data_IF_293050901535
#
_entry.id   IF_293050901535
#
_cell.length_a   1.000
_cell.length_b   1.000
_cell.length_c   1.000
_cell.angle_alpha   90.00
_cell.angle_beta   90.00
_cell.angle_gamma   90.00
#
_symmetry.space_group_name_H-M   'P 1'
#
loop_
_entity.id
_entity.type
_entity.pdbx_description
1 polymer ?
#
# COMPACT_ATOMS: atom_id res chain seq x y z
N UNK A 1 60.71 4.39 23.74
CA UNK A 1 59.67 4.90 24.23
C UNK A 1 59.21 5.97 23.67
N UNK A 2 58.53 5.51 22.57
CA UNK A 2 58.05 6.83 21.71
C UNK A 2 57.89 5.80 20.09
N UNK A 3 56.30 6.08 19.37
CA UNK A 3 55.64 5.42 18.47
C UNK A 3 54.95 4.64 18.80
N UNK A 4 53.73 4.26 19.70
CA UNK A 4 53.00 3.06 20.56
C UNK A 4 51.83 3.98 20.82
N UNK A 5 51.39 5.40 20.16
CA UNK A 5 50.14 5.94 20.23
C UNK A 5 49.17 6.49 18.97
N UNK A 6 49.54 6.18 17.78
CA UNK A 6 48.34 6.33 17.20
C UNK A 6 47.98 5.45 16.34
N UNK A 7 47.70 4.56 16.50
CA UNK A 7 47.00 3.74 16.14
C UNK A 7 45.57 3.27 16.10
N UNK A 8 45.54 3.24 17.59
CA UNK A 8 43.60 3.27 18.17
C UNK A 8 42.66 4.36 17.98
N UNK A 9 43.24 5.04 16.45
CA UNK A 9 42.17 6.40 16.77
C UNK A 9 41.78 6.07 15.47
N UNK A 10 41.36 4.82 14.46
CA UNK A 10 40.84 5.31 13.25
C UNK A 10 40.34 4.20 12.87
N UNK A 11 39.62 3.36 14.17
CA UNK A 11 38.99 2.15 13.75
C UNK A 11 37.36 2.66 14.26
N UNK A 12 37.30 3.55 15.03
CA UNK A 12 36.47 3.79 15.41
C UNK A 12 35.18 4.67 14.93
N UNK A 13 35.09 5.14 13.69
CA UNK A 13 34.48 5.80 12.87
C UNK A 13 34.20 5.09 11.26
N UNK A 14 34.09 3.96 11.28
CA UNK A 14 33.37 3.12 10.50
C UNK A 14 32.29 2.75 11.28
N UNK A 15 31.01 3.79 11.64
CA UNK A 15 30.20 3.45 11.64
C UNK A 15 29.26 2.67 10.09
N UNK A 16 29.44 2.00 9.64
CA UNK A 16 28.59 1.35 8.50
C UNK A 16 27.48 2.25 8.24
N UNK A 17 27.47 2.96 7.71
CA UNK A 17 25.44 3.55 7.47
C UNK A 17 24.96 2.22 7.63
N UNK A 18 24.25 2.26 8.83
CA UNK A 18 23.58 1.09 9.02
C UNK A 18 23.04 0.95 7.25
N UNK A 19 22.76 0.00 6.81
CA UNK A 19 22.39 -0.69 5.30
C UNK A 19 21.03 -0.14 5.39
N UNK A 20 20.85 1.45 5.08
CA UNK A 20 19.41 1.44 4.74
C UNK A 20 18.70 0.79 4.48
N UNK A 21 17.46 -0.19 5.14
CA UNK A 21 16.56 -1.15 4.96
C UNK A 21 16.14 -0.59 3.84
N UNK A 22 16.30 -1.53 2.26
CA UNK A 22 15.19 -0.52 1.85
C UNK A 22 13.83 -0.56 2.02
N UNK A 23 13.32 0.98 2.50
CA UNK A 23 11.60 0.72 2.81
C UNK A 23 11.19 0.37 1.56
N UNK A 24 11.19 0.03 0.64
CA UNK A 24 10.35 -0.14 -0.29
C UNK A 24 10.34 -2.00 -0.50
N UNK A 25 11.82 -2.73 0.14
CA UNK A 25 11.53 -4.16 -0.47
C UNK A 25 10.03 -5.03 0.04
N UNK A 26 9.69 -4.56 1.42
CA UNK A 26 8.53 -5.57 1.49
C UNK A 26 7.35 -5.45 0.66
N UNK A 27 7.63 -3.95 -0.03
CA UNK A 27 6.13 -3.58 -0.69
C UNK A 27 6.68 -4.66 -1.48
N UNK A 28 7.61 -4.09 -2.17
CA UNK A 28 8.00 -4.72 -3.65
C UNK A 28 7.85 -5.97 -4.07
N UNK A 29 8.43 -7.01 -3.10
CA UNK A 29 8.39 -8.46 -2.76
C UNK A 29 6.96 -9.13 -2.67
N UNK A 30 6.06 -8.20 -2.19
CA UNK A 30 4.81 -8.55 -2.04
C UNK A 30 3.97 -8.19 -3.57
N UNK A 31 4.11 -6.97 -3.84
CA UNK A 31 4.05 -6.48 -5.24
C UNK A 31 4.26 -7.04 -6.30
N UNK A 32 5.56 -7.91 -6.43
CA UNK A 32 6.08 -8.72 -7.57
C UNK A 32 5.37 -10.35 -7.24
N UNK A 33 4.26 -9.97 -6.25
CA UNK A 33 3.23 -11.14 -6.32
C UNK A 33 1.81 -11.05 -6.77
N UNK A 34 1.54 -9.65 -7.49
CA UNK A 34 0.31 -9.74 -8.01
C UNK A 34 0.48 -9.64 -9.24
N UNK A 35 -0.80 -10.32 -9.96
CA UNK A 35 -1.02 -10.94 -11.23
C UNK A 35 -0.84 -9.87 -12.13
N UNK A 36 -0.32 -9.49 -13.29
CA UNK A 36 -0.58 -8.29 -14.14
C UNK A 36 -1.94 -8.13 -14.33
N UNK A 37 -2.23 -8.92 -14.84
CA UNK A 37 -4.11 -9.20 -15.00
C UNK A 37 -5.09 -8.27 -14.06
N UNK A 38 -4.98 -8.79 -12.92
CA UNK A 38 -5.40 -7.45 -11.63
C UNK A 38 -5.28 -6.32 -11.43
N UNK A 39 -4.00 -5.87 -12.32
CA UNK A 39 -3.50 -4.54 -12.41
C UNK A 39 -4.27 -3.85 -13.70
N UNK A 40 -4.83 -4.66 -14.08
CA UNK A 40 -5.30 -4.28 -15.73
C UNK A 40 -7.15 -3.67 -15.22
N UNK A 41 -7.24 -2.36 -15.49
CA UNK A 41 -8.50 -1.46 -15.41
C UNK A 41 -9.70 -2.01 -16.14
N UNK A 42 -10.60 -2.65 -14.99
CA UNK A 42 -11.81 -2.87 -15.83
C UNK A 42 -12.42 -1.59 -16.09
N UNK A 43 -13.12 -1.43 -16.89
CA UNK A 43 -13.64 0.32 -17.50
C UNK A 43 -14.74 0.15 -16.36
N UNK A 44 -14.58 1.61 -15.57
CA UNK A 44 -15.25 2.06 -14.64
C UNK A 44 -15.16 1.96 -13.36
N UNK A 45 -14.51 1.20 -13.30
CA UNK A 45 -13.26 0.30 -11.63
C UNK A 45 -11.76 0.84 -12.00
N UNK A 46 -11.24 0.67 -10.11
CA UNK A 46 -10.47 1.36 -10.05
C UNK A 46 -9.37 0.05 -9.57
N UNK A 47 -8.78 -0.44 -10.23
CA UNK A 47 -7.69 -1.40 -9.78
C UNK A 47 -6.94 -0.63 -8.99
N UNK A 48 -7.14 -1.62 -7.28
CA UNK A 48 -6.44 -0.45 -5.95
C UNK A 48 -5.79 -1.84 -5.33
N UNK A 49 -4.49 -1.77 -5.52
CA UNK A 49 -3.69 -2.09 -4.48
C UNK A 49 -3.20 -1.85 -3.32
N UNK A 50 -3.29 -1.91 -2.44
CA UNK A 50 -3.53 -1.66 -0.77
C UNK A 50 -2.01 -2.42 -0.37
N UNK A 51 -1.22 -2.04 0.28
CA UNK A 51 -0.26 -2.35 1.20
C UNK A 51 -0.12 -1.59 2.65
N UNK A 52 0.36 -2.26 3.50
CA UNK A 52 0.30 -1.68 4.91
C UNK A 52 1.51 -2.91 5.98
N UNK A 53 2.52 -2.19 5.81
CA UNK A 53 3.50 -2.17 7.17
C UNK A 53 3.32 -2.92 8.70
N UNK A 54 3.01 -3.67 8.90
CA UNK A 54 2.19 -3.98 10.51
C UNK A 54 3.91 -3.26 11.41
N UNK A 55 4.83 -4.50 10.99
CA UNK A 55 6.19 -4.34 11.76
C UNK A 55 6.59 -2.78 11.71
N UNK A 56 6.62 -2.15 10.60
CA UNK A 56 6.98 -0.90 10.62
C UNK A 56 5.94 0.13 11.55
N UNK A 57 4.56 -0.52 11.61
CA UNK A 57 3.46 0.21 12.61
C UNK A 57 3.80 0.53 13.80
N UNK A 58 3.96 -0.79 13.87
CA UNK A 58 4.82 -1.32 15.48
C UNK A 58 5.69 -0.77 16.11
N UNK A 59 6.84 -1.11 15.53
CA UNK A 59 8.19 -0.15 15.40
C UNK A 59 7.87 1.48 16.18
N UNK A 60 7.13 1.84 15.30
CA UNK A 60 6.73 3.36 14.76
C UNK A 60 6.06 3.70 16.64
N UNK A 61 4.66 2.82 16.75
CA UNK A 61 4.16 2.85 17.94
C UNK A 61 4.77 3.02 18.95
N UNK A 62 6.32 2.06 19.31
CA UNK A 62 7.22 1.67 20.18
C UNK A 62 7.78 2.75 20.44
N UNK A 63 8.10 3.76 19.58
CA UNK A 63 8.99 4.96 19.56
C UNK A 63 8.10 5.94 20.07
N UNK A 64 6.79 5.95 20.42
CA UNK A 64 5.64 6.83 21.26
C UNK A 64 5.87 7.13 22.38
N UNK A 65 6.20 7.89 23.36
CA UNK A 65 6.09 7.77 24.75
C UNK A 65 4.59 7.15 25.45
N UNK A 66 5.13 6.66 26.24
CA UNK A 66 3.95 5.74 27.09
C UNK A 66 3.20 6.70 27.23
N UNK A 67 3.27 8.18 27.82
CA UNK A 67 2.70 9.27 28.56
C UNK A 67 2.25 10.62 27.57
N UNK A 68 2.60 9.87 25.65
CA UNK A 68 1.83 10.50 24.75
C UNK A 68 0.10 10.36 24.97
N UNK A 69 -0.59 10.21 23.81
CA UNK A 69 -2.01 10.37 24.52
C UNK A 69 -2.34 9.13 22.99
N UNK A 70 -3.32 8.15 23.28
CA UNK A 70 -3.64 6.96 22.81
C UNK A 70 -4.04 7.06 22.03
N UNK A 71 -4.18 8.00 21.16
CA UNK A 71 -5.07 8.17 19.66
C UNK A 71 -3.70 8.11 19.11
N UNK A 72 -2.49 9.24 19.61
CA UNK A 72 -0.78 9.41 18.86
C UNK A 72 -0.48 8.20 18.96
N UNK A 73 -0.49 7.31 19.54
CA UNK A 73 0.37 5.85 19.56
C UNK A 73 0.02 4.87 18.94
N UNK A 74 -1.55 4.81 18.44
CA UNK A 74 -2.57 4.43 17.64
C UNK A 74 -2.78 4.56 16.44
N UNK A 75 -2.48 5.40 15.96
CA UNK A 75 -2.46 6.65 14.28
C UNK A 75 -1.50 5.78 13.32
N UNK A 76 -0.21 4.99 13.75
CA UNK A 76 -0.05 4.14 12.39
C UNK A 76 -0.45 3.00 12.55
N UNK A 77 -0.85 2.20 13.66
CA UNK A 77 -1.69 1.38 13.48
C UNK A 77 -2.86 1.00 12.26
N UNK A 78 -3.79 2.48 12.58
CA UNK A 78 -4.61 2.62 11.90
C UNK A 78 -4.83 3.21 10.41
N UNK A 79 -3.63 3.51 10.33
CA UNK A 79 -2.81 4.43 8.87
C UNK A 79 -2.98 2.78 7.86
N UNK A 80 -2.23 1.20 8.45
CA UNK A 80 -1.87 0.56 7.40
C UNK A 80 -2.83 -0.65 7.28
N UNK A 81 -4.12 -0.13 8.56
CA UNK A 81 -5.19 -0.89 7.80
C UNK A 81 -5.93 -0.84 6.75
N UNK A 82 -5.71 -1.78 5.62
CA UNK A 82 -5.22 -1.64 4.02
C UNK A 82 -7.14 -2.40 3.98
N UNK A 83 -8.18 -2.30 4.83
CA UNK A 83 -9.88 -1.65 4.63
C UNK A 83 -10.34 -3.44 4.39
N UNK A 84 -9.83 -4.71 4.89
CA UNK A 84 -10.46 -5.65 5.08
C UNK A 84 -10.33 -6.41 6.85
N UNK A 85 -9.81 -5.43 7.39
CA UNK A 85 -9.81 -6.06 8.93
C UNK A 85 -10.34 -4.37 9.99
N UNK A 86 -11.79 -4.04 10.19
CA UNK A 86 -11.69 -3.07 11.51
C UNK A 86 -10.80 -3.51 12.47
N UNK A 87 -9.51 -2.58 12.98
CA UNK A 87 -8.81 -2.77 13.86
C UNK A 87 -9.26 -2.69 15.63
N UNK A 88 -10.90 -2.28 15.53
CA UNK A 88 -11.28 -2.33 16.61
C UNK A 88 -12.14 -3.37 16.88
N UNK A 89 -12.47 -4.34 15.62
CA UNK A 89 -13.22 -5.51 15.92
C UNK A 89 -11.83 -6.77 16.45
N UNK A 90 -10.69 -6.57 15.99
CA UNK A 90 -9.57 -7.57 16.25
C UNK A 90 -9.25 -8.16 16.92
N UNK A 91 -8.80 -6.66 17.77
CA UNK A 91 -8.19 -5.78 19.15
C UNK A 91 -8.75 -6.86 20.25
N UNK A 92 -10.10 -7.09 20.06
CA UNK A 92 -10.87 -7.44 20.92
C UNK A 92 -10.47 -9.60 21.12
N UNK A 93 -10.35 -9.51 19.92
CA UNK A 93 -10.30 -11.13 19.61
C UNK A 93 -8.80 -11.70 19.13
N UNK A 94 -7.73 -10.84 19.14
CA UNK A 94 -6.47 -11.36 18.87
C UNK A 94 -5.57 -12.81 19.29
N UNK A 95 -6.39 -13.13 20.72
CA UNK A 95 -5.56 -14.39 21.17
C UNK A 95 -6.82 -15.41 20.50
N UNK A 96 -8.04 -14.95 20.10
CA UNK A 96 -8.78 -16.11 19.72
C UNK A 96 -8.81 -16.08 17.85
N UNK A 97 -8.28 -15.36 17.44
CA UNK A 97 -7.64 -14.97 16.15
C UNK A 97 -6.31 -16.10 15.97
N UNK A 98 -5.10 -16.64 17.00
CA UNK A 98 -4.21 -16.77 16.61
C UNK A 98 -4.85 -18.79 17.17
N UNK A 99 -5.59 -19.10 17.71
CA UNK A 99 -6.21 -20.23 18.26
C UNK A 99 -6.99 -20.99 16.77
N UNK A 100 -7.43 -20.13 16.25
CA UNK A 100 -8.35 -20.06 14.72
C UNK A 100 -7.65 -20.42 13.35
N UNK A 101 -6.24 -19.73 13.56
CA UNK A 101 -5.82 -19.33 12.39
C UNK A 101 -4.49 -19.68 12.08
N UNK A 102 -3.46 -20.06 13.47
CA UNK A 102 -2.49 -20.15 13.86
C UNK A 102 -1.48 -19.13 13.96
N UNK A 103 -2.03 -17.77 13.81
CA UNK A 103 -1.58 -16.43 13.99
C UNK A 103 -1.82 -15.18 14.50
N UNK A 104 -1.53 -14.60 15.22
CA UNK A 104 -2.26 -12.90 16.05
C UNK A 104 -1.90 -11.94 14.98
N UNK A 105 -2.15 -10.95 15.43
CA UNK A 105 -1.67 -9.55 14.77
C UNK A 105 -0.68 -9.29 14.68
N UNK A 106 0.15 -9.77 15.91
CA UNK A 106 1.68 -9.27 16.03
C UNK A 106 2.30 -9.74 15.12
N UNK A 107 2.11 -10.82 14.62
CA UNK A 107 2.63 -12.08 13.74
C UNK A 107 2.71 -11.58 12.48
N UNK A 108 2.06 -11.04 11.92
CA UNK A 108 1.66 -10.17 10.75
C UNK A 108 2.54 -9.19 10.50
N UNK A 109 3.83 -9.21 9.71
CA UNK A 109 4.83 -8.50 9.06
C UNK A 109 4.10 -7.63 8.12
N UNK A 110 3.78 -7.62 7.23
CA UNK A 110 3.10 -7.10 5.94
C UNK A 110 1.74 -7.56 5.51
N UNK A 111 1.34 -6.92 4.80
CA UNK A 111 -0.33 -7.00 4.19
C UNK A 111 -0.45 -6.47 2.64
N UNK A 112 -0.89 -7.18 1.96
CA UNK A 112 -1.20 -6.61 0.58
C UNK A 112 -2.76 -6.87 0.04
N UNK A 113 -3.53 -5.83 -0.49
CA UNK A 113 -4.97 -6.71 -0.27
C UNK A 113 -5.03 -6.11 -2.32
N UNK A 114 -5.40 -6.68 -3.46
CA UNK A 114 -6.05 -6.40 -4.72
C UNK A 114 -7.24 -6.80 -4.94
N UNK A 115 -7.95 -6.42 -5.96
CA UNK A 115 -9.17 -7.39 -6.53
C UNK A 115 -9.93 -6.42 -6.31
N UNK A 116 -11.46 -6.24 -6.53
CA UNK A 116 -12.22 -5.85 -6.50
C UNK A 116 -13.97 -7.02 -5.57
N UNK A 117 -14.40 -6.50 -4.63
CA UNK A 117 -15.47 -7.43 -3.97
C UNK A 117 -16.28 -7.50 -5.15
N UNK A 118 -16.81 -9.24 -5.13
CA UNK A 118 -16.59 -9.66 -3.43
C UNK A 118 -15.26 -10.64 -3.77
N UNK A 119 -14.03 -10.51 -5.18
CA UNK A 119 -13.29 -10.94 -5.03
C UNK A 119 -12.00 -10.26 -4.78
N UNK A 120 -11.39 -10.22 -4.05
CA UNK A 120 -10.52 -9.33 -3.13
C UNK A 120 -9.53 -10.58 -2.92
N UNK A 121 -7.94 -10.59 -2.87
CA UNK A 121 -7.23 -11.77 -2.70
C UNK A 121 -6.18 -10.51 -1.52
N UNK A 122 -6.09 -11.42 -0.72
CA UNK A 122 -4.97 -10.76 0.35
C UNK A 122 -3.87 -11.83 0.41
N UNK A 123 -2.93 -11.09 0.59
CA UNK A 123 -1.49 -11.65 1.06
C UNK A 123 -1.05 -11.13 2.40
N UNK A 124 -0.57 -11.94 3.24
CA UNK A 124 0.04 -11.64 4.60
C UNK A 124 1.23 -12.21 4.84
N UNK A 125 2.38 -11.19 4.75
CA UNK A 125 3.87 -11.71 5.00
C UNK A 125 4.07 -11.89 6.65
N UNK A 126 3.65 -13.25 7.22
CA UNK A 126 3.69 -13.64 8.82
C UNK A 126 5.29 -13.97 8.47
N UNK A 127 5.35 -13.85 10.26
CA UNK A 127 7.26 -14.57 11.11
C UNK A 127 7.12 -15.69 10.13
N UNK A 128 7.97 -16.62 10.25
CA UNK A 128 7.96 -17.72 9.74
C UNK A 128 7.98 -18.51 11.15
N UNK A 129 7.82 -18.75 11.99
CA UNK A 129 7.09 -19.62 13.16
C UNK A 129 5.43 -19.81 13.50
N UNK A 130 5.20 -18.63 12.98
CA UNK A 130 3.50 -18.48 12.63
C UNK A 130 2.95 -18.90 11.64
N UNK A 131 4.02 -18.57 10.20
CA UNK A 131 3.43 -19.32 9.19
C UNK A 131 3.55 -20.85 9.44
N UNK A 132 4.08 -21.26 9.74
CA UNK A 132 4.35 -22.68 10.11
C UNK A 132 3.00 -23.29 10.57
N UNK A 133 2.71 -22.93 11.72
CA UNK A 133 1.29 -22.97 12.46
C UNK A 133 -0.06 -22.90 11.65
N UNK A 134 0.12 -21.80 10.29
CA UNK A 134 -1.46 -21.70 9.57
C UNK A 134 -2.23 -22.79 9.61
N UNK A 135 -1.11 -23.57 8.52
CA UNK A 135 -1.67 -25.04 7.79
C UNK A 135 -2.42 -25.96 9.04
N UNK A 136 -1.78 -26.78 9.69
CA UNK A 136 -1.89 -27.33 10.77
C UNK A 136 -3.51 -26.59 11.56
N UNK A 137 -3.73 -25.80 11.84
CA UNK A 137 -3.86 -24.77 12.80
C UNK A 137 -5.50 -24.84 12.47
N UNK A 138 -5.15 -24.25 10.93
CA UNK A 138 -7.02 -24.32 9.79
C UNK A 138 -7.52 -25.37 9.44
N UNK A 139 -6.66 -26.41 9.10
CA UNK A 139 -7.18 -28.51 9.36
C UNK A 139 -8.18 -28.29 10.75
N UNK A 140 -7.05 -28.55 11.74
CA UNK A 140 -7.97 -28.20 13.40
C UNK A 140 -9.01 -27.48 13.26
N UNK A 141 -9.69 -26.71 12.99
CA UNK A 141 -10.38 -25.60 12.45
C UNK A 141 -11.24 -25.72 11.43
N UNK A 142 -11.59 -26.95 10.92
CA UNK A 142 -12.93 -27.47 9.57
C UNK A 142 -12.24 -26.84 8.34
N UNK A 143 -11.08 -26.49 7.90
CA UNK A 143 -10.90 -26.39 6.54
C UNK A 143 -10.23 -27.70 6.34
N UNK A 144 -10.08 -28.19 4.99
CA UNK A 144 -9.63 -29.09 4.57
C UNK A 144 -8.90 -29.04 3.19
N UNK A 145 -8.06 -29.85 2.84
CA UNK A 145 -7.32 -29.62 1.62
C UNK A 145 -8.04 -29.78 0.40
N UNK A 146 -8.03 -29.10 -0.66
CA UNK A 146 -8.46 -29.72 -1.80
C UNK A 146 -7.59 -29.03 -2.77
N UNK A 147 -7.68 -29.80 -4.24
CA UNK A 147 -6.92 -29.45 -5.22
C UNK A 147 -7.34 -29.57 -6.33
N UNK A 148 -7.32 -27.70 -7.14
CA UNK A 148 -7.51 -27.52 -8.91
C UNK A 148 -6.24 -26.82 -9.74
N UNK A 149 -6.35 -27.33 -10.66
CA UNK A 149 -5.01 -26.79 -11.57
C UNK A 149 -3.64 -27.59 -11.32
N UNK A 150 -3.29 -28.57 -10.57
CA UNK A 150 -2.16 -28.71 -9.77
C UNK A 150 -1.52 -27.87 -8.06
N UNK A 151 -2.67 -26.89 -7.77
CA UNK A 151 -2.80 -26.17 -6.33
C UNK A 151 -3.21 -26.93 -5.40
N UNK A 152 -2.68 -27.27 -4.41
CA UNK A 152 -3.12 -27.45 -3.44
C UNK A 152 -3.73 -26.52 -2.31
N UNK A 153 -4.86 -26.18 -2.24
CA UNK A 153 -5.45 -24.77 -1.02
C UNK A 153 -5.97 -25.82 0.30
N UNK A 154 -5.65 -24.87 1.21
CA UNK A 154 -6.68 -25.57 2.71
C UNK A 154 -8.15 -24.34 1.83
N UNK A 155 -8.97 -25.32 1.91
CA UNK A 155 -10.17 -24.67 1.79
C UNK A 155 -11.45 -24.85 2.98
N UNK A 156 -12.34 -23.79 3.06
CA UNK A 156 -13.39 -23.42 4.27
C UNK A 156 -14.85 -23.66 3.08
N UNK A 157 -16.07 -24.54 2.94
CA UNK A 157 -16.97 -24.01 2.37
C UNK A 157 -16.78 -24.30 0.37
N UNK A 158 -17.72 -25.49 0.16
CA UNK A 158 -17.18 -25.96 -1.28
C UNK A 158 -17.82 -24.88 -2.50
N UNK A 159 -18.44 -23.74 -2.56
CA UNK A 159 -19.20 -22.81 -2.96
C UNK A 159 -18.23 -21.52 -3.08
N UNK A 160 -17.92 -21.02 -4.34
CA UNK A 160 -16.85 -20.29 -4.13
C UNK A 160 -17.62 -18.58 -3.76
N UNK A 161 -17.36 -18.33 -2.72
CA UNK A 161 -17.81 -16.58 -1.99
C UNK A 161 -19.05 -16.86 -1.73
N UNK A 162 -19.41 -18.30 -1.17
CA UNK A 162 -20.87 -18.20 -0.53
C UNK A 162 -20.66 -17.73 1.08
N UNK A 163 -21.95 -17.39 1.50
CA UNK A 163 -21.87 -16.60 2.85
C UNK A 163 -22.87 -17.57 3.35
N UNK A 164 -22.37 -18.05 4.52
CA UNK A 164 -22.89 -18.46 5.29
C UNK A 164 -22.98 -17.60 6.82
N UNK A 165 -23.81 -16.95 7.32
CA UNK A 165 -24.63 -16.10 8.26
C UNK A 165 -24.44 -16.76 9.80
N UNK A 166 -24.86 -18.21 9.85
CA UNK A 166 -24.91 -18.88 10.86
C UNK A 166 -23.35 -19.39 11.75
N UNK A 167 -22.22 -19.29 10.13
CA UNK A 167 -20.68 -19.63 11.12
C UNK A 167 -20.17 -18.71 11.13
N UNK A 168 -20.53 -17.14 11.03
CA UNK A 168 -20.02 -15.80 11.34
C UNK A 168 -19.38 -16.21 12.63
N UNK A 169 -17.46 -15.81 12.07
CA UNK A 169 -16.52 -15.83 13.59
C UNK A 169 -15.54 -14.45 13.09
N UNK A 170 -15.96 -13.22 14.17
CA UNK A 170 -15.32 -11.83 13.76
C UNK A 170 -14.21 -12.17 13.89
N UNK A 171 -13.64 -12.95 15.11
CA UNK A 171 -12.14 -13.32 14.82
C UNK A 171 -11.75 -14.07 13.56
N UNK A 172 -12.14 -14.79 12.63
CA UNK A 172 -11.23 -15.46 11.86
C UNK A 172 -11.34 -14.02 10.75
N UNK A 173 -10.14 -13.78 9.74
CA UNK A 173 -9.42 -12.85 9.19
C UNK A 173 -10.16 -13.26 7.69
N UNK A 174 -10.45 -14.63 7.87
CA UNK A 174 -10.63 -15.11 6.47
C UNK A 174 -12.05 -15.13 5.69
N UNK A 175 -12.61 -14.07 5.59
CA UNK A 175 -14.15 -13.89 5.45
C UNK A 175 -14.88 -14.50 7.15
N UNK A 176 -14.31 -14.65 8.00
CA UNK A 176 -15.35 -15.21 9.05
C UNK A 176 -16.71 -14.14 8.86
N UNK A 177 -16.27 -12.65 9.36
CA UNK A 177 -17.68 -11.42 9.59
C UNK A 177 -18.63 -11.74 8.48
N UNK A 178 -18.34 -12.42 8.04
CA UNK A 178 -19.87 -13.21 6.95
C UNK A 178 -20.06 -14.70 6.78
N UNK A 179 -19.08 -15.30 7.94
CA UNK A 179 -18.86 -16.94 7.13
C UNK A 179 -18.67 -17.39 6.11
N UNK A 180 -17.58 -16.62 5.39
CA UNK A 180 -17.50 -16.23 3.54
C UNK A 180 -16.67 -17.72 3.43
N UNK A 181 -16.82 -18.93 2.33
CA UNK A 181 -16.42 -19.14 1.77
C UNK A 181 -14.69 -18.87 2.04
N UNK A 182 -13.86 -19.56 1.70
CA UNK A 182 -12.23 -19.28 2.25
C UNK A 182 -11.07 -20.29 1.06
N UNK A 183 -10.36 -19.74 0.54
CA UNK A 183 -9.16 -20.48 -0.08
C UNK A 183 -8.02 -20.04 0.13
N UNK A 184 -7.15 -20.62 1.02
CA UNK A 184 -5.66 -20.22 1.48
C UNK A 184 -4.57 -21.10 1.56
N UNK A 185 -3.92 -21.01 0.85
CA UNK A 185 -2.17 -21.37 0.64
C UNK A 185 -1.19 -20.18 1.44
N UNK A 186 -0.76 -21.45 1.88
CA UNK A 186 0.47 -21.04 2.10
C UNK A 186 1.99 -21.17 1.90
N UNK A 187 3.03 -20.37 1.33
CA UNK A 187 4.19 -20.18 0.89
C UNK A 187 4.79 -19.59 1.36
N UNK A 188 5.84 -20.46 2.18
CA UNK A 188 7.06 -20.38 3.18
C UNK A 188 6.06 -19.07 4.03
N UNK A 189 6.62 -17.67 4.34
CA UNK A 189 5.97 -16.99 5.01
C UNK A 189 5.13 -16.18 4.58
N UNK A 190 4.72 -16.48 3.29
CA UNK A 190 3.35 -15.85 3.05
C UNK A 190 2.27 -16.49 2.58
N UNK A 191 0.99 -16.22 3.24
CA UNK A 191 -0.19 -16.66 3.55
C UNK A 191 -0.93 -15.96 1.99
N UNK A 192 -1.27 -16.89 1.06
CA UNK A 192 -2.16 -15.90 -0.07
C UNK A 192 -3.37 -16.39 0.57
N UNK A 193 -4.93 -15.82 0.37
CA UNK A 193 -6.29 -15.99 0.85
C UNK A 193 -7.41 -15.28 -0.27
N UNK A 194 -8.02 -16.02 -0.77
CA UNK A 194 -9.30 -15.79 -1.34
C UNK A 194 -10.49 -15.85 -1.51
N UNK A 195 -11.69 -15.44 -1.94
CA UNK A 195 -13.08 -16.52 -1.76
C UNK A 195 -13.06 -17.36 -2.82
N UNK A 196 -12.78 -17.19 -4.21
CA UNK A 196 -13.21 -18.01 -5.27
C UNK A 196 -11.30 -18.84 -5.39
N UNK A 197 -11.66 -19.95 -6.62
CA UNK A 197 -10.96 -20.49 -7.19
C UNK A 197 -9.84 -19.75 -8.68
N UNK A 198 -10.87 -19.20 -9.40
CA UNK A 198 -9.85 -18.39 -10.14
C UNK A 198 -9.28 -17.33 -9.79
N UNK A 199 -9.59 -16.59 -8.57
CA UNK A 199 -8.62 -15.46 -8.70
C UNK A 199 -7.48 -15.91 -7.35
N UNK A 200 -7.53 -17.09 -7.08
CA UNK A 200 -6.56 -18.24 -6.22
C UNK A 200 -5.34 -18.62 -7.33
N UNK A 201 -5.80 -19.09 -8.63
CA UNK A 201 -5.20 -19.53 -9.23
C UNK A 201 -4.39 -18.30 -10.19
N UNK A 202 -4.96 -17.53 -10.27
CA UNK A 202 -4.54 -16.37 -10.94
C UNK A 202 -3.42 -15.47 -10.21
N UNK A 203 -3.61 -15.67 -8.99
CA UNK A 203 -2.48 -14.83 -7.79
C UNK A 203 -1.09 -15.88 -7.73
N UNK A 204 -1.70 -17.09 -7.85
CA UNK A 204 -0.21 -18.04 -7.36
C UNK A 204 0.73 -18.65 -9.04
N UNK A 205 0.99 -17.41 -9.98
CA UNK A 205 1.98 -17.22 -10.62
C UNK A 205 1.38 -18.59 -11.82
N UNK A 206 -0.05 -19.20 -11.87
CA UNK A 206 -0.65 -20.31 -12.63
C UNK A 206 -0.71 -19.98 -14.06
N UNK A 207 -1.20 -18.05 -13.90
CA UNK A 207 -1.19 -17.69 -15.19
C UNK A 207 -0.40 -15.82 -15.28
N UNK A 208 0.52 -16.21 -16.28
CA UNK A 208 0.79 -14.40 -16.74
C UNK A 208 2.12 -14.27 -15.84
N UNK A 209 2.35 -12.91 -16.37
CA UNK A 209 3.25 -11.87 -16.10
C UNK A 209 3.45 -11.45 -14.41
N UNK A 210 3.79 -10.84 -13.40
CA UNK A 210 3.82 -10.18 -12.53
C UNK A 210 4.25 -9.04 -12.34
N UNK A 211 3.61 -7.76 -11.12
CA UNK A 211 4.46 -6.57 -10.76
C UNK A 211 3.61 -5.60 -11.79
N UNK A 212 4.56 -4.52 -11.38
CA UNK A 212 4.41 -3.30 -12.79
C UNK A 212 5.86 -3.19 -12.86
N UNK A 213 6.86 -3.21 -13.85
CA UNK A 213 8.22 -2.23 -13.72
C UNK A 213 7.92 -0.84 -13.53
N UNK A 214 7.16 -0.08 -13.06
CA UNK A 214 7.36 1.27 -13.10
C UNK A 214 7.26 1.41 -11.42
N UNK A 215 6.89 0.11 -10.73
CA UNK A 215 7.13 0.37 -9.29
C UNK A 215 8.19 -0.05 -8.55
N UNK A 216 9.19 -0.46 -9.72
CA UNK A 216 10.82 -0.85 -8.68
C UNK A 216 11.26 0.74 -8.87
N UNK A 217 11.04 1.71 -9.88
CA UNK A 217 11.73 3.21 -9.95
C UNK A 217 10.65 4.09 -8.79
N UNK A 218 9.07 3.63 -8.64
CA UNK A 218 8.94 4.03 -7.51
C UNK A 218 9.65 3.91 -6.24
N UNK A 219 9.95 2.57 -6.18
CA UNK A 219 10.79 2.33 -5.16
C UNK A 219 11.57 2.49 -4.77
N UNK A 220 12.94 3.00 -5.64
CA UNK A 220 13.68 3.93 -5.72
C UNK A 220 13.79 5.49 -5.16
N UNK A 221 12.11 5.95 -5.42
CA UNK A 221 12.18 7.28 -4.80
C UNK A 221 11.42 6.92 -3.57
N UNK A 222 10.87 5.89 -3.07
CA UNK A 222 10.56 5.93 -1.91
C UNK A 222 12.03 6.00 -0.70
N UNK A 223 12.87 5.16 -1.42
CA UNK A 223 14.39 4.39 -0.69
C UNK A 223 15.40 5.90 -0.85
N UNK A 224 14.91 6.99 -1.28
CA UNK A 224 15.76 8.12 -1.32
C UNK A 224 16.33 8.34 -0.04
N UNK A 225 17.53 8.70 0.42
CA UNK A 225 17.93 9.28 1.70
C UNK A 225 17.84 10.74 2.33
N UNK A 226 17.04 11.49 1.53
CA UNK A 226 16.45 12.54 1.63
C UNK A 226 15.37 12.94 2.68
N UNK A 227 14.59 11.36 2.61
CA UNK A 227 13.79 11.12 3.78
C UNK A 227 14.11 11.00 5.21
N UNK A 228 15.18 10.94 5.68
CA UNK A 228 15.93 10.47 6.62
C UNK A 228 15.70 9.02 7.20
N UNK A 229 15.20 9.38 8.54
CA UNK A 229 15.14 8.22 9.20
C UNK A 229 13.54 7.45 8.74
N UNK A 230 12.69 8.11 7.74
CA UNK A 230 11.40 7.49 8.05
C UNK A 230 11.33 6.17 7.57
N UNK A 231 10.30 5.43 7.96
CA UNK A 231 9.77 3.90 7.25
C UNK A 231 8.78 4.26 6.60
N UNK A 232 8.02 3.18 5.25
CA UNK A 232 7.55 2.93 4.65
C UNK A 232 6.07 2.29 5.33
N UNK A 233 4.85 3.11 5.80
CA UNK A 233 4.18 2.73 6.77
C UNK A 233 2.72 1.65 5.87
N UNK A 234 2.58 2.39 4.61
CA UNK A 234 1.31 2.28 3.77
C UNK A 234 1.63 2.26 2.42
N UNK A 235 1.44 2.10 1.61
CA UNK A 235 1.31 2.49 0.30
C UNK A 235 -0.20 1.91 -0.16
N UNK A 236 -0.81 2.65 -1.50
CA UNK A 236 -1.82 2.55 -2.59
C UNK A 236 -1.57 2.86 -3.91
N UNK A 237 -1.26 1.84 -4.27
CA UNK A 237 -1.20 1.61 -5.91
C UNK A 237 -2.35 1.96 -6.77
N UNK A 238 -2.38 2.75 -7.77
CA UNK A 238 -3.58 3.15 -8.62
C UNK A 238 -3.07 2.74 -10.10
N UNK A 239 -4.09 1.93 -10.85
CA UNK A 239 -3.33 1.69 -12.37
C UNK A 239 -4.26 2.17 -13.58
N UNK A 240 -5.17 2.87 -12.79
CA UNK A 240 -5.79 3.64 -13.69
C UNK A 240 -5.93 5.04 -13.54
N UNK A 241 -5.66 5.97 -14.23
CA UNK A 241 -6.13 7.39 -14.05
C UNK A 241 -7.45 6.97 -14.64
N UNK A 242 -8.43 7.02 -13.38
CA UNK A 242 -9.76 7.28 -13.09
C UNK A 242 -10.00 8.83 -14.37
N UNK A 243 -11.02 8.57 -14.99
CA UNK A 243 -11.16 9.69 -15.85
C UNK A 243 -11.92 10.91 -15.31
N UNK A 244 -10.76 11.23 -14.80
CA UNK A 244 -11.51 12.61 -13.81
C UNK A 244 -12.83 13.80 -14.11
N UNK A 245 -12.83 13.86 -15.62
CA UNK A 245 -13.39 14.94 -15.95
C UNK A 245 -12.99 14.58 -17.45
N UNK A 246 -14.01 15.70 -18.38
CA UNK A 246 -14.14 15.65 -19.62
C UNK A 246 -12.44 16.47 -20.46
N UNK A 247 -12.25 15.58 -21.65
CA UNK A 247 -10.99 16.05 -22.13
C UNK A 247 -10.96 17.59 -22.28
N UNK A 248 -10.23 18.09 -21.86
CA UNK A 248 -9.74 19.63 -21.97
C UNK A 248 -9.77 20.69 -20.75
N UNK A 249 -10.01 20.12 -19.52
CA UNK A 249 -9.91 20.45 -18.12
C UNK A 249 -8.46 20.78 -17.48
N UNK A 250 -7.60 20.43 -17.90
CA UNK A 250 -6.36 20.56 -17.44
C UNK A 250 -5.67 19.39 -16.75
N UNK A 251 -6.61 18.62 -16.09
CA UNK A 251 -5.38 17.60 -15.12
C UNK A 251 -4.53 17.11 -15.82
N UNK A 252 -3.76 16.45 -15.32
CA UNK A 252 -2.37 15.60 -14.96
C UNK A 252 -1.99 14.87 -16.98
N UNK A 253 -1.09 15.29 -17.74
CA UNK A 253 -0.99 14.10 -18.79
C UNK A 253 -1.54 12.50 -18.03
N UNK A 254 -1.85 11.61 -18.97
CA UNK A 254 -1.50 10.13 -18.91
C UNK A 254 -1.29 9.34 -18.43
N UNK A 255 -1.34 9.19 -17.07
CA UNK A 255 -0.39 8.17 -16.30
C UNK A 255 -0.15 7.00 -16.41
N UNK A 256 0.87 5.54 -16.20
CA UNK A 256 0.73 4.64 -16.11
C UNK A 256 0.03 3.80 -14.51
N UNK A 257 1.21 4.47 -13.64
CA UNK A 257 1.17 4.13 -12.43
C UNK A 257 0.76 5.21 -11.42
N UNK A 258 -0.19 5.08 -10.67
CA UNK A 258 -0.04 5.95 -9.34
C UNK A 258 0.42 5.42 -8.24
N UNK A 259 1.13 6.40 -7.23
CA UNK A 259 1.34 5.48 -6.18
C UNK A 259 1.26 6.56 -4.64
N UNK A 260 0.35 6.31 -3.98
CA UNK A 260 0.12 7.21 -2.40
C UNK A 260 1.14 6.16 -1.97
N UNK A 261 2.04 6.63 -0.95
CA UNK A 261 2.57 6.26 0.40
C UNK A 261 3.09 7.22 1.33
N UNK A 262 2.93 6.38 2.59
CA UNK A 262 2.94 7.47 3.79
C UNK A 262 4.25 6.73 4.57
N UNK A 263 5.17 7.48 4.83
CA UNK A 263 6.52 7.19 5.45
C UNK A 263 6.25 7.95 6.84
N UNK A 264 7.07 6.80 7.74
CA UNK A 264 7.24 8.41 9.19
C UNK A 264 8.21 7.32 9.90
N UNK A 265 8.15 8.70 11.03
CA UNK A 265 9.38 8.41 11.87
C UNK A 265 8.44 8.92 13.26
N UNK A 266 9.52 8.83 14.20
CA UNK A 266 9.11 9.59 15.59
C UNK A 266 8.82 11.26 15.62
N UNK A 267 9.45 11.32 14.27
CA UNK A 267 9.29 12.82 14.48
C UNK A 267 8.74 13.41 13.43
N UNK A 268 8.34 12.82 12.24
CA UNK A 268 8.14 13.50 11.23
C UNK A 268 7.60 12.47 10.06
N UNK A 269 6.30 12.86 9.38
CA UNK A 269 5.43 11.84 8.69
C UNK A 269 5.76 12.64 7.20
N UNK A 270 5.99 11.54 6.23
CA UNK A 270 5.89 12.23 4.56
C UNK A 270 5.46 11.24 3.78
N UNK A 271 4.34 12.59 3.08
CA UNK A 271 3.47 11.82 2.66
C UNK A 271 3.51 11.52 0.90
N UNK A 272 3.70 10.73 0.44
CA UNK A 272 4.20 10.83 -1.14
C UNK A 272 3.12 10.61 -1.94
N UNK A 273 3.45 11.03 -3.07
CA UNK A 273 2.29 11.14 -4.39
C UNK A 273 3.09 11.12 -5.41
N UNK A 274 3.08 9.64 -6.34
CA UNK A 274 3.89 10.14 -7.82
C UNK A 274 3.09 9.19 -8.36
N UNK A 275 3.48 9.26 -9.65
CA UNK A 275 2.67 9.35 -11.24
C UNK A 275 3.88 8.64 -11.77
N UNK A 276 3.83 7.59 -12.77
CA UNK A 276 4.71 6.94 -13.42
C UNK A 276 4.00 7.49 -15.00
N UNK A 277 5.46 7.92 -15.89
CA UNK A 277 4.80 8.46 -17.48
C UNK A 277 5.82 7.33 -18.02
N UNK A 278 5.31 8.00 -19.24
CA UNK A 278 6.06 7.18 -20.95
C UNK A 278 7.12 7.63 -21.43
N UNK A 279 6.89 9.31 -20.90
CA UNK A 279 8.14 9.96 -21.83
C UNK A 279 8.60 11.42 -20.56
N UNK A 280 9.56 11.67 -20.58
CA UNK A 280 10.21 13.06 -19.64
C UNK A 280 9.28 14.02 -19.66
N UNK A 281 8.51 14.36 -20.95
CA UNK A 281 7.83 15.95 -21.07
C UNK A 281 6.50 15.64 -20.14
N UNK A 282 5.73 14.83 -20.26
CA UNK A 282 4.71 14.04 -19.71
C UNK A 282 5.14 14.51 -17.94
N UNK A 283 5.78 13.88 -17.46
CA UNK A 283 5.99 13.76 -16.15
C UNK A 283 6.56 15.31 -15.68
N UNK A 284 7.23 16.07 -16.56
CA UNK A 284 7.77 17.30 -16.39
C UNK A 284 6.57 18.59 -16.75
N UNK A 285 5.80 17.89 -17.55
CA UNK A 285 4.59 18.85 -17.15
C UNK A 285 3.25 18.59 -16.28
N UNK A 286 3.46 17.32 -16.06
CA UNK A 286 2.99 16.79 -14.47
C UNK A 286 3.66 17.75 -13.27
N UNK A 287 4.48 17.38 -13.07
CA UNK A 287 5.26 17.96 -11.89
C UNK A 287 4.95 19.80 -12.04
N UNK A 288 4.84 20.58 -13.12
CA UNK A 288 4.78 21.67 -13.22
C UNK A 288 3.34 22.12 -12.81
N UNK A 289 2.44 21.33 -13.10
CA UNK A 289 1.02 21.27 -12.82
C UNK A 289 0.48 21.29 -11.70
N UNK A 290 1.12 20.15 -11.03
CA UNK A 290 0.83 19.98 -9.48
C UNK A 290 1.54 21.47 -8.99
N UNK A 291 3.02 22.01 -9.11
CA UNK A 291 3.48 23.08 -8.47
C UNK A 291 2.75 24.02 -9.07
N UNK A 292 2.11 24.59 -9.77
CA UNK A 292 1.34 25.59 -10.25
C UNK A 292 -0.37 25.47 -9.29
N UNK A 293 -0.61 24.16 -9.78
CA UNK A 293 -2.24 24.24 -9.05
C UNK A 293 -1.69 24.25 -7.57
N UNK A 294 -1.24 23.96 -6.98
CA UNK A 294 -0.87 23.80 -5.55
C UNK A 294 -0.94 25.26 -5.17
N UNK A 295 -0.12 26.69 -5.79
CA UNK A 295 -0.28 27.58 -4.94
C UNK A 295 -1.72 28.33 -4.90
N UNK A 296 -2.29 27.94 -5.82
CA UNK A 296 -3.61 28.39 -6.16
C UNK A 296 -4.89 28.56 -5.11
N UNK A 297 -5.28 29.56 -4.71
CA UNK A 297 -6.47 29.57 -3.68
C UNK A 297 -7.61 28.30 -3.97
N UNK A 298 -8.08 28.01 -3.27
CA UNK A 298 -9.54 26.67 -3.30
C UNK A 298 -10.12 27.72 -3.79
N UNK A 299 -11.34 27.01 -4.37
CA UNK A 299 -12.72 27.53 -4.59
C UNK A 299 -13.34 27.86 -3.82
N UNK A 300 -13.17 27.72 -2.16
CA UNK A 300 -14.28 28.18 -1.06
C UNK A 300 -15.07 26.93 -0.98
N UNK A 301 -14.77 25.98 -1.58
CA UNK A 301 -15.51 24.92 -1.31
C UNK A 301 -15.74 24.23 0.40
N UNK A 302 -16.16 23.61 1.10
CA UNK A 302 -16.32 22.87 2.48
C UNK A 302 -15.08 21.76 2.03
N UNK A 303 -14.84 21.25 0.86
CA UNK A 303 -13.98 20.37 0.93
C UNK A 303 -12.48 21.23 1.05
N UNK A 304 -12.49 22.39 -0.01
CA UNK A 304 -11.18 22.71 -0.31
C UNK A 304 -10.76 23.47 1.42
N UNK A 305 -11.93 23.78 2.19
CA UNK A 305 -11.31 23.47 3.33
C UNK A 305 -10.88 22.89 4.32
N UNK A 306 -11.34 21.56 3.76
CA UNK A 306 -10.69 20.23 4.48
C UNK A 306 -8.98 20.12 3.82
N UNK A 307 -9.08 20.33 2.74
CA UNK A 307 -7.51 20.46 2.25
C UNK A 307 -6.42 21.63 2.54
N UNK A 308 -7.13 22.70 2.62
CA UNK A 308 -6.24 23.73 3.36
C UNK A 308 -6.36 23.32 4.82
N UNK A 309 -7.24 22.89 5.52
CA UNK A 309 -6.72 22.33 6.73
C UNK A 309 -5.60 21.62 6.98
N UNK A 310 -5.51 20.52 5.89
CA UNK A 310 -4.68 19.18 6.44
C UNK A 310 -3.10 20.02 5.73
N UNK A 311 -3.42 20.92 4.82
CA UNK A 311 -2.15 21.49 4.50
C UNK A 311 -1.48 22.48 5.07
N UNK A 312 -2.28 23.40 5.89
CA UNK A 312 -2.05 24.23 7.09
C UNK A 312 -0.69 23.81 8.01
N UNK A 313 -1.19 22.47 8.17
CA UNK A 313 0.17 21.72 8.88
C UNK A 313 1.24 21.43 8.29
N UNK A 314 1.98 21.38 7.15
CA UNK A 314 2.69 21.31 6.60
C UNK A 314 4.09 22.16 6.61
N UNK A 315 5.30 21.57 7.32
CA UNK A 315 6.14 22.47 7.28
C UNK A 315 6.67 22.52 5.94
N UNK A 316 7.08 21.53 5.16
CA UNK A 316 7.38 21.91 3.65
C UNK A 316 6.72 21.20 3.01
N UNK A 317 6.24 21.50 1.41
CA UNK A 317 6.06 20.96 0.03
C UNK A 317 7.23 21.07 -1.07
N UNK A 318 7.73 19.78 -1.07
CA UNK A 318 8.75 19.33 -2.08
C UNK A 318 8.08 18.74 -3.34
N UNK A 319 8.27 19.52 -4.36
CA UNK A 319 8.19 19.00 -5.46
C UNK A 319 9.28 18.86 -6.25
N UNK A 320 9.66 17.31 -6.91
CA UNK A 320 10.57 16.74 -6.92
C UNK A 320 10.79 16.66 -8.77
N UNK A 321 11.03 16.91 -9.66
CA UNK A 321 11.36 16.85 -11.42
C UNK A 321 11.42 15.00 -11.47
N UNK A 322 11.06 14.46 -13.08
CA UNK A 322 11.40 13.44 -13.93
C UNK A 322 12.58 12.96 -13.19
N UNK A 323 12.74 11.81 -12.28
CA UNK A 323 13.64 10.64 -12.30
C UNK A 323 13.79 9.82 -13.18
N UNK A 324 14.39 9.75 -13.52
CA UNK A 324 15.15 8.74 -15.11
C UNK A 324 15.57 7.41 -14.44
N UNK A 325 14.73 5.97 -14.33
CA UNK A 325 15.20 4.65 -14.17
C UNK A 325 16.35 4.59 -14.62
N UNK A 326 17.05 3.93 -14.32
CA UNK A 326 18.61 3.43 -14.44
C UNK A 326 18.38 2.46 -15.77
N UNK A 327 19.48 2.49 -16.47
CA UNK A 327 19.56 1.46 -17.42
C UNK A 327 18.86 -0.65 -17.04
N UNK A 328 17.54 -0.47 -17.81
CA UNK A 328 16.93 -1.53 -16.96
C UNK A 328 17.43 -2.76 -16.68
N UNK A 329 16.65 -3.67 -15.91
CA UNK A 329 17.04 -4.83 -15.65
C UNK A 329 16.17 -5.53 -16.82
N UNK A 330 16.03 -6.53 -17.18
CA UNK A 330 15.56 -7.42 -18.63
C UNK A 330 13.73 -6.93 -18.82
N UNK A 331 13.99 -6.48 -20.12
CA UNK A 331 13.01 -5.30 -20.61
C UNK A 331 11.74 -6.14 -20.75
N UNK A 332 10.15 -5.25 -20.89
CA UNK A 332 9.15 -5.88 -21.26
C UNK A 332 8.95 -6.85 -22.24
N UNK A 333 10.26 -6.39 -23.13
CA UNK A 333 9.97 -7.23 -24.20
C UNK A 333 10.36 -8.96 -23.86
N UNK A 334 11.35 -8.65 -23.07
CA UNK A 334 12.03 -10.62 -22.49
C UNK A 334 10.89 -11.16 -21.83
N UNK A 335 9.87 -9.98 -21.01
CA UNK A 335 8.71 -11.07 -20.35
C UNK A 335 7.74 -11.33 -20.75
N UNK A 336 7.68 -11.12 -21.88
CA UNK A 336 6.19 -10.94 -22.54
C UNK A 336 6.75 -11.46 -24.33
N UNK A 337 6.78 -12.68 -24.75
CA UNK A 337 7.56 -13.29 -26.04
C UNK A 337 6.42 -12.83 -27.11
N UNK A 338 5.97 -11.76 -27.32
CA UNK A 338 5.42 -11.59 -28.43
C UNK A 338 5.16 -10.25 -28.84
N UNK A 339 6.46 -9.32 -28.73
CA UNK A 339 6.26 -8.08 -28.97
C UNK A 339 7.87 -6.96 -29.68
N UNK A 340 8.30 -7.89 -30.34
CA UNK A 340 9.44 -7.10 -31.47
C UNK A 340 9.15 -6.66 -32.66
N UNK A 341 8.17 -5.36 -33.00
CA UNK A 341 7.79 -4.85 -34.37
C UNK A 341 7.61 -3.22 -34.05
N UNK A 342 7.44 -2.70 -33.21
CA UNK A 342 7.48 -1.36 -33.04
C UNK A 342 8.92 -0.81 -32.15
N UNK A 343 9.89 -0.14 -33.81
CA UNK A 343 10.93 0.49 -33.10
C UNK A 343 11.40 1.60 -32.11
N UNK A 344 10.68 2.12 -31.09
CA UNK A 344 10.67 2.99 -30.32
C UNK A 344 12.57 2.71 -29.28
N UNK A 345 12.85 3.60 -29.27
CA UNK A 345 14.59 3.48 -28.54
C UNK A 345 13.69 3.81 -27.49
N UNK A 346 14.40 2.38 -26.02
CA UNK A 346 14.36 3.30 -24.69
C UNK A 346 14.24 4.60 -24.39
N UNK A 347 12.94 4.92 -23.71
CA UNK A 347 12.71 5.89 -22.62
C UNK A 347 12.00 4.79 -21.41
N UNK A 348 12.62 4.85 -20.04
CA UNK A 348 12.34 4.11 -18.97
C UNK A 348 10.95 4.29 -18.87
N UNK A 349 10.20 4.24 -17.27
CA UNK A 349 9.09 5.09 -17.12
C UNK A 349 10.32 6.10 -16.46
N UNK A 350 9.49 7.46 -16.53
CA UNK A 350 9.55 9.10 -15.85
C UNK A 350 8.74 9.15 -14.63
N UNK A 351 9.27 9.67 -13.38
CA UNK A 351 8.53 9.22 -12.22
C UNK A 351 7.93 10.99 -11.69
N UNK A 352 6.77 11.61 -11.83
CA UNK A 352 6.52 13.09 -11.42
C UNK A 352 6.39 12.91 -9.63
N UNK A 353 6.30 13.05 -9.01
CA UNK A 353 5.97 13.02 -7.49
C UNK A 353 5.75 14.50 -6.63
N UNK A 354 5.25 14.34 -5.49
CA UNK A 354 4.68 15.42 -4.29
C UNK A 354 5.52 14.89 -3.06
N UNK A 355 6.00 14.95 -2.37
CA UNK A 355 6.24 15.24 -1.24
C UNK A 355 5.39 16.41 0.20
N UNK A 356 4.93 15.58 0.83
CA UNK A 356 4.04 16.57 2.22
C UNK A 356 5.03 16.06 3.16
N UNK A 357 5.37 17.26 4.12
CA UNK A 357 6.49 16.72 5.40
C UNK A 357 5.62 17.22 6.68
N UNK A 358 5.35 16.69 7.52
CA UNK A 358 4.79 17.50 8.79
C UNK A 358 5.26 16.75 9.46
N UNK A 359 5.72 17.37 11.11
CA UNK A 359 6.06 17.00 12.12
C UNK A 359 4.56 15.87 12.56
N UNK A 360 5.67 14.60 13.35
CA UNK A 360 4.59 13.41 13.47
C UNK A 360 3.66 14.08 14.33
N UNK A 361 3.69 14.56 15.29
CA UNK A 361 2.30 15.38 16.30
C UNK A 361 1.22 16.21 15.04
N UNK A 362 1.51 16.65 13.85
CA UNK A 362 0.29 17.33 13.54
C UNK A 362 -0.17 16.01 12.87
N UNK A 363 0.07 14.65 12.56
CA UNK A 363 -0.89 13.99 12.27
C UNK A 363 -1.29 12.85 12.78
N UNK A 364 -1.51 13.15 14.17
CA UNK A 364 -1.57 11.98 15.27
C UNK A 364 -3.53 11.85 15.04
N UNK A 365 -4.13 13.10 14.49
CA UNK A 365 -5.46 12.85 14.81
C UNK A 365 -6.29 12.58 13.49
N UNK A 366 -5.67 11.86 12.97
CA UNK A 366 -6.52 11.32 11.66
C UNK A 366 -6.23 9.89 11.38
N UNK A 367 -7.43 8.70 11.41
CA UNK A 367 -7.18 7.39 11.09
C UNK A 367 -7.11 7.13 9.88
N UNK A 368 -7.22 8.20 9.01
CA UNK A 368 -7.05 8.35 7.06
C UNK A 368 -6.57 9.75 7.05
N UNK A 369 -5.15 9.62 6.65
CA UNK A 369 -4.71 11.16 6.48
C UNK A 369 -5.23 12.00 5.45
N UNK A 370 -5.85 12.98 5.95
CA UNK A 370 -6.66 13.48 4.93
C UNK A 370 -5.93 14.49 3.84
N UNK A 371 -4.50 14.58 4.20
CA UNK A 371 -3.34 14.06 2.85
C UNK A 371 -3.91 13.34 1.47
N UNK A 372 -3.83 12.27 1.93
CA UNK A 372 -4.09 11.64 0.65
C UNK A 372 -5.24 12.44 -0.42
N UNK A 373 -6.69 12.77 0.45
CA UNK A 373 -7.82 13.14 -0.21
C UNK A 373 -7.33 14.67 -0.65
N UNK A 374 -6.85 15.18 0.11
CA UNK A 374 -6.02 16.46 -0.02
C UNK A 374 -5.37 17.13 -1.50
N UNK A 375 -4.67 15.93 -1.35
CA UNK A 375 -3.00 16.02 -2.35
C UNK A 375 -3.80 15.29 -3.63
N UNK A 376 -4.71 14.39 -3.31
CA UNK A 376 -5.79 13.72 -4.69
C UNK A 376 -6.61 14.82 -5.31
N UNK A 377 -7.21 15.66 -4.30
CA UNK A 377 -8.09 17.11 -5.13
C UNK A 377 -6.86 17.92 -5.42
N UNK A 378 -5.69 17.90 -4.71
CA UNK A 378 -5.04 19.56 -5.27
C UNK A 378 -4.37 19.27 -6.69
N UNK A 379 -4.12 17.86 -6.93
CA UNK A 379 -3.26 17.26 -8.02
C UNK A 379 -4.73 17.30 -8.94
N UNK A 380 -5.64 17.06 -8.59
CA UNK A 380 -6.50 17.10 -9.85
C UNK A 380 -7.75 17.74 -9.73
N UNK A 381 -7.21 19.03 -9.20
CA UNK A 381 -8.39 19.98 -8.52
C UNK A 381 -9.21 20.54 -9.38
N UNK A 382 -10.55 20.53 -9.26
CA UNK A 382 -11.97 21.54 -10.62
C UNK A 382 -12.84 20.18 -10.78
N UNK A 383 -12.50 18.60 -10.75
CA UNK A 383 -13.23 17.60 -11.32
C UNK A 383 -13.59 17.00 -10.64
N UNK A 384 -13.48 16.60 -9.45
CA UNK A 384 -13.51 15.54 -8.60
C UNK A 384 -14.58 16.29 -7.49
N UNK A 385 -14.90 17.41 -7.55
CA UNK A 385 -16.35 18.13 -6.56
C UNK A 385 -17.00 17.97 -8.11
N UNK A 386 -17.04 18.01 -9.11
CA UNK A 386 -18.19 17.70 -10.54
C UNK A 386 -18.69 15.79 -10.34
N UNK A 387 -17.82 14.67 -10.00
CA UNK A 387 -17.89 13.62 -10.38
C UNK A 387 -18.83 12.46 -9.27
N UNK A 388 -19.46 13.36 -8.54
CA UNK A 388 -20.15 12.63 -6.95
C UNK A 388 -19.26 11.44 -6.15
N UNK A 389 -18.22 11.45 -6.21
CA UNK A 389 -17.17 10.51 -4.99
C UNK A 389 -17.64 11.33 -3.77
N UNK A 390 -18.73 11.86 -3.89
CA UNK A 390 -19.68 11.51 -2.55
C UNK A 390 -19.29 10.25 -1.94
N UNK A 391 -19.28 9.35 -2.79
CA UNK A 391 -19.42 7.74 -2.01
C UNK A 391 -18.05 7.03 -1.55
N UNK A 392 -17.03 7.72 -1.76
CA UNK A 392 -15.71 7.21 -1.44
C UNK A 392 -15.45 7.84 -0.26
N UNK A 393 -15.97 9.09 -0.41
CA UNK A 393 -15.74 10.27 1.41
C UNK A 393 -17.00 9.62 2.15
N UNK A 394 -18.21 9.09 1.40
CA UNK A 394 -19.52 8.44 2.15
C UNK A 394 -19.33 7.17 2.77
N UNK A 395 -18.55 6.80 2.10
CA UNK A 395 -18.07 5.16 2.67
C UNK A 395 -17.10 5.03 3.70
N UNK A 396 -15.83 6.35 3.34
CA UNK A 396 -15.27 6.17 4.35
C UNK A 396 -15.53 7.17 5.63
N UNK A 397 -16.61 8.08 5.44
CA UNK A 397 -17.61 8.75 6.95
C UNK A 397 -18.86 7.54 7.24
N UNK A 398 -19.37 6.53 6.25
CA UNK A 398 -19.97 6.03 6.83
C UNK A 398 -19.74 4.83 7.64
N UNK A 399 -18.46 4.09 7.34
CA UNK A 399 -17.71 3.61 8.61
C UNK A 399 -17.67 4.13 9.96
N UNK A 400 -17.39 5.56 9.77
CA UNK A 400 -17.48 6.35 11.28
C UNK A 400 -18.92 6.48 12.24
N UNK A 401 -20.11 6.51 11.21
CA UNK A 401 -21.39 6.26 11.70
C UNK A 401 -21.62 4.82 12.35
N UNK A 402 -21.13 3.95 12.21
CA UNK A 402 -21.50 2.86 12.43
C UNK A 402 -20.30 2.13 13.81
N UNK A 403 -19.30 2.46 13.71
CA UNK A 403 -18.03 2.13 14.75
C UNK A 403 -18.10 3.41 16.14
N UNK A 404 -19.34 4.34 16.19
CA UNK A 404 -19.58 4.36 17.61
C UNK A 404 -20.91 4.78 18.18
N UNK A 405 -21.26 3.54 17.55
CA UNK A 405 -22.98 2.86 18.15
C UNK A 405 -22.22 1.79 18.42
#
# INVERSE_FOLDING_TARGET
MRYLGLLIGAHLLLTLPALAEERSEVMLDLMARVPTAALVPVPGEAAQVRFGDQAAARAAMASVPLAADVEARLAPFVRVDSGSMSPSEHRSAESEMAGLVGFGEDDIEATLTYGLPPNTTMLLRLDTDAAAQVAPTLLANGYHEAEQDGVVALIRGDVDCQQNLATRNPADPFGGRFGRSSRVVVDETVVTQTCNWPTLLEALGQRGAYGHPDLAVMGQVIDQPEWGDVTLLQATTLFHQLDLGPVGSGGPPPWQVGLMADLSSATETVTLVMFSYRNRGDAEAAAARIADGWDQPGTGSPLDAMVDAALSGADAIEIAGAAEAPPAAPSLAEITGAAAETGVAGEGPFIAWVALRRPAEATQAWPVNPAYSALLQAMFNRQLALLGLRDLALWQAGARSQAVL
#
